data_IF_280686290287
#
_entry.id   IF_280686290287
#
_cell.length_a   1.000
_cell.length_b   1.000
_cell.length_c   1.000
_cell.angle_alpha   90.00
_cell.angle_beta   90.00
_cell.angle_gamma   90.00
#
_symmetry.space_group_name_H-M   'P 1'
#
loop_
_entity.id
_entity.type
_entity.pdbx_description
1 polymer ?
#
# COMPACT_ATOMS: atom_id res chain seq x y z
N UNK A 1 -34.21 -35.59 -14.68
CA UNK A 1 -34.30 -34.77 -13.22
C UNK A 1 -32.97 -34.89 -12.85
N UNK A 2 -32.02 -33.36 -13.11
CA UNK A 2 -30.67 -33.42 -13.05
C UNK A 2 -30.31 -33.17 -11.59
N UNK A 3 -30.05 -33.95 -10.89
CA UNK A 3 -29.42 -33.39 -8.99
C UNK A 3 -28.69 -32.44 -9.05
N UNK A 4 -29.29 -31.25 -9.40
CA UNK A 4 -28.61 -30.24 -8.64
C UNK A 4 -27.53 -30.47 -7.96
N UNK A 5 -26.44 -30.46 -8.01
CA UNK A 5 -25.51 -30.29 -6.81
C UNK A 5 -25.31 -29.80 -6.27
N UNK A 6 -25.58 -29.38 -5.15
CA UNK A 6 -25.66 -28.70 -3.86
C UNK A 6 -24.48 -27.41 -4.31
N UNK A 7 -24.49 -25.93 -4.66
CA UNK A 7 -23.53 -25.56 -5.12
C UNK A 7 -22.54 -25.61 -3.90
N UNK A 8 -21.07 -25.59 -4.52
CA UNK A 8 -20.25 -25.88 -3.58
C UNK A 8 -19.66 -25.38 -2.59
N UNK A 9 -20.46 -23.96 -1.91
CA UNK A 9 -19.91 -23.09 -1.52
C UNK A 9 -21.52 -23.20 -0.48
N UNK A 10 -22.19 -23.97 -0.41
CA UNK A 10 -23.37 -24.00 0.60
C UNK A 10 -22.53 -25.04 1.59
N UNK A 11 -22.06 -24.60 2.82
CA UNK A 11 -21.51 -25.84 3.14
C UNK A 11 -22.47 -25.97 4.79
N UNK A 12 -23.23 -27.07 4.70
CA UNK A 12 -23.97 -27.60 6.22
C UNK A 12 -23.14 -27.03 7.72
N UNK A 13 -24.21 -26.54 8.72
CA UNK A 13 -23.31 -26.32 9.82
C UNK A 13 -22.71 -25.23 9.64
N UNK A 14 -22.06 -24.38 8.62
CA UNK A 14 -21.48 -22.85 8.98
C UNK A 14 -22.42 -21.79 9.36
N UNK A 15 -21.48 -21.11 10.39
CA UNK A 15 -22.36 -19.34 10.01
C UNK A 15 -22.97 -18.90 9.10
N UNK A 16 -23.81 -17.92 9.17
CA UNK A 16 -24.09 -17.23 7.67
C UNK A 16 -22.77 -16.43 6.80
N UNK A 17 -22.52 -15.62 8.15
CA UNK A 17 -21.14 -15.28 8.17
C UNK A 17 -20.28 -15.63 6.87
N UNK A 18 -19.84 -17.00 7.57
CA UNK A 18 -18.82 -18.03 7.24
C UNK A 18 -19.40 -18.82 5.78
N UNK A 19 -20.61 -18.88 5.77
CA UNK A 19 -21.02 -19.47 4.43
C UNK A 19 -20.76 -18.16 3.19
N UNK A 20 -21.82 -17.48 3.12
CA UNK A 20 -21.48 -15.95 2.47
C UNK A 20 -19.80 -15.47 1.87
N UNK A 21 -19.19 -15.45 3.21
CA UNK A 21 -17.37 -15.38 2.80
C UNK A 21 -16.79 -16.70 2.22
N UNK A 22 -17.44 -18.18 1.97
CA UNK A 22 -16.86 -18.79 1.08
C UNK A 22 -17.31 -19.15 0.02
N UNK A 23 -18.51 -18.23 0.08
CA UNK A 23 -19.46 -18.04 -1.73
C UNK A 23 -18.52 -17.43 -2.39
N UNK A 24 -17.93 -15.67 -1.64
CA UNK A 24 -17.35 -14.73 -2.29
C UNK A 24 -15.99 -14.98 -2.78
N UNK A 25 -15.53 -16.09 -1.64
CA UNK A 25 -14.53 -16.41 -2.35
C UNK A 25 -14.09 -17.37 -3.54
N UNK A 26 -15.28 -18.21 -3.27
CA UNK A 26 -15.69 -18.94 -4.40
C UNK A 26 -15.68 -18.20 -6.30
N UNK A 27 -16.59 -17.11 -6.03
CA UNK A 27 -16.66 -16.10 -6.95
C UNK A 27 -15.27 -15.40 -7.73
N UNK A 28 -14.71 -15.04 -6.08
CA UNK A 28 -13.43 -14.26 -6.80
C UNK A 28 -12.22 -15.16 -7.38
N UNK A 29 -11.83 -16.15 -6.44
CA UNK A 29 -10.92 -17.07 -7.13
C UNK A 29 -11.50 -17.27 -8.87
N UNK A 30 -12.99 -17.25 -9.47
CA UNK A 30 -13.23 -17.41 -10.56
C UNK A 30 -13.70 -15.89 -11.51
N UNK A 31 -12.90 -15.03 -10.64
CA UNK A 31 -12.72 -13.74 -11.44
C UNK A 31 -14.23 -12.69 -11.47
N UNK A 32 -15.17 -13.68 -10.74
CA UNK A 32 -16.44 -13.66 -11.29
C UNK A 32 -16.65 -12.28 -9.91
N UNK A 33 -16.31 -10.62 -10.53
CA UNK A 33 -16.41 -9.90 -9.54
C UNK A 33 -17.46 -9.44 -8.78
N UNK A 34 -18.72 -9.28 -9.99
CA UNK A 34 -20.27 -8.98 -9.29
C UNK A 34 -20.94 -10.03 -8.03
N UNK A 35 -21.07 -10.72 -8.56
CA UNK A 35 -21.26 -12.42 -7.21
C UNK A 35 -19.64 -12.13 -6.18
N UNK A 36 -18.70 -11.79 -5.82
CA UNK A 36 -17.61 -12.07 -5.66
C UNK A 36 -17.98 -10.67 -3.85
N UNK A 37 -18.61 -9.28 -5.11
CA UNK A 37 -18.97 -8.52 -4.23
C UNK A 37 -20.03 -8.58 -3.68
N UNK A 38 -21.19 -8.89 -4.30
CA UNK A 38 -22.18 -9.55 -3.68
C UNK A 38 -21.84 -10.49 -2.15
N UNK A 39 -21.38 -11.60 -2.31
CA UNK A 39 -21.40 -12.36 -1.21
C UNK A 39 -20.51 -11.80 -0.14
N UNK A 40 -19.37 -11.11 -0.71
CA UNK A 40 -18.72 -10.63 0.52
C UNK A 40 -19.39 -9.40 0.94
N UNK A 41 -20.04 -8.46 0.60
CA UNK A 41 -20.92 -7.64 1.32
C UNK A 41 -22.57 -8.54 1.93
N UNK A 42 -22.45 -9.41 1.64
CA UNK A 42 -23.45 -10.15 2.57
C UNK A 42 -22.75 -10.63 3.92
N UNK A 43 -21.29 -11.40 3.71
CA UNK A 43 -20.75 -11.86 4.59
C UNK A 43 -20.40 -10.67 5.71
N UNK A 44 -20.09 -10.07 5.65
CA UNK A 44 -19.81 -8.18 6.42
C UNK A 44 -21.06 -7.77 6.63
N UNK A 45 -22.20 -7.61 6.32
CA UNK A 45 -23.64 -7.74 6.67
C UNK A 45 -24.50 -8.74 7.88
N UNK A 46 -23.77 -9.79 7.91
CA UNK A 46 -23.61 -10.84 8.74
C UNK A 46 -22.56 -10.92 9.42
N UNK A 47 -21.96 -9.84 9.91
CA UNK A 47 -21.34 -9.56 10.77
C UNK A 47 -19.61 -10.47 11.25
N UNK A 48 -19.25 -10.41 9.62
CA UNK A 48 -17.80 -11.42 9.50
C UNK A 48 -16.77 -9.89 10.06
N UNK A 49 -16.06 -10.59 10.77
CA UNK A 49 -15.10 -9.43 11.28
C UNK A 49 -13.32 -10.00 10.57
N UNK A 50 -13.35 -10.34 9.36
CA UNK A 50 -12.24 -10.48 9.20
C UNK A 50 -11.77 -9.73 7.82
N UNK A 51 -10.73 -9.05 8.35
CA UNK A 51 -10.09 -8.56 7.27
C UNK A 51 -10.53 -8.67 5.64
N UNK A 52 -9.87 -10.14 5.56
CA UNK A 52 -10.03 -10.65 4.21
C UNK A 52 -10.77 -10.94 3.66
N UNK A 53 -11.93 -10.64 4.01
CA UNK A 53 -13.53 -10.21 3.25
C UNK A 53 -13.12 -8.57 2.88
N UNK A 54 -13.24 -7.24 3.66
CA UNK A 54 -13.13 -6.62 3.25
C UNK A 54 -12.12 -6.05 2.13
N UNK A 55 -11.04 -6.65 2.53
CA UNK A 55 -9.51 -6.67 1.49
C UNK A 55 -10.46 -7.24 0.18
N UNK A 56 -10.76 -8.24 -0.07
CA UNK A 56 -11.28 -9.44 -0.87
C UNK A 56 -11.96 -8.41 -1.79
N UNK A 57 -13.33 -7.43 -1.26
CA UNK A 57 -14.24 -6.78 -1.71
C UNK A 57 -13.83 -5.88 -2.74
N UNK A 58 -12.61 -5.18 -1.92
CA UNK A 58 -11.66 -4.01 -2.14
C UNK A 58 -11.62 -4.56 -3.53
N UNK A 59 -10.67 -5.63 -3.61
CA UNK A 59 -9.85 -6.24 -5.07
C UNK A 59 -10.78 -6.37 -6.11
N UNK A 60 -11.84 -6.67 -5.69
CA UNK A 60 -13.14 -6.99 -6.76
C UNK A 60 -13.80 -5.44 -7.35
N UNK A 61 -13.73 -4.50 -6.31
CA UNK A 61 -14.39 -3.56 -6.63
C UNK A 61 -12.98 -2.74 -7.89
N UNK A 62 -12.04 -2.86 -7.34
CA UNK A 62 -10.28 -2.02 -8.14
C UNK A 62 -10.66 -3.23 -9.54
N UNK A 63 -10.41 -4.13 -9.61
CA UNK A 63 -10.65 -4.99 -10.89
C UNK A 63 -11.94 -4.76 -11.68
N UNK A 64 -12.66 -4.36 -10.79
CA UNK A 64 -14.40 -3.87 -11.91
C UNK A 64 -13.48 -1.94 -12.53
N UNK A 65 -12.36 -1.42 -12.57
CA UNK A 65 -12.19 -0.11 -11.70
C UNK A 65 -12.91 1.00 -11.03
N UNK A 66 -13.45 0.15 -10.67
CA UNK A 66 -14.52 1.36 -8.86
C UNK A 66 -13.44 1.71 -8.38
N UNK A 67 -12.72 2.46 -8.48
CA UNK A 67 -11.74 2.89 -7.27
C UNK A 67 -12.06 3.56 -6.34
N UNK A 68 -13.02 4.03 -6.30
CA UNK A 68 -13.70 5.01 -5.24
C UNK A 68 -14.11 3.75 -3.55
N UNK A 69 -14.81 2.95 -4.36
CA UNK A 69 -15.48 1.80 -3.65
C UNK A 69 -14.53 1.01 -3.14
N UNK A 70 -12.96 0.77 -4.00
CA UNK A 70 -12.37 -0.24 -3.44
C UNK A 70 -10.98 0.58 -2.33
N UNK A 71 -11.14 2.22 -2.24
CA UNK A 71 -10.80 3.13 -1.76
C UNK A 71 -11.24 3.20 -0.30
N UNK A 72 -12.69 2.84 -0.14
CA UNK A 72 -13.43 3.17 0.58
C UNK A 72 -13.21 1.98 1.90
N UNK A 73 -13.06 1.01 1.23
CA UNK A 73 -12.81 -0.61 1.48
C UNK A 73 -11.72 -0.86 2.13
N UNK A 74 -10.47 -0.25 1.44
CA UNK A 74 -9.30 -0.04 2.02
C UNK A 74 -8.94 0.82 3.01
N UNK A 75 -9.25 2.09 3.26
CA UNK A 75 -9.80 2.51 4.72
C UNK A 75 -10.54 2.15 5.57
N UNK A 76 -11.54 1.23 5.75
CA UNK A 76 -12.56 0.52 6.58
C UNK A 76 -11.46 -0.33 7.03
N UNK A 77 -10.54 -0.95 6.03
CA UNK A 77 -9.73 -2.19 6.19
C UNK A 77 -8.56 -1.47 7.14
N UNK A 78 -8.05 -0.29 6.98
CA UNK A 78 -6.57 0.15 7.49
C UNK A 78 -7.68 0.41 8.80
N UNK A 79 -8.39 1.41 9.11
CA UNK A 79 -9.58 1.81 9.94
C UNK A 79 -9.96 0.62 11.02
N UNK A 80 -10.18 -0.61 10.76
CA UNK A 80 -10.53 -1.76 11.58
C UNK A 80 -9.11 -2.16 12.39
N UNK A 81 -8.31 -2.79 11.40
CA UNK A 81 -6.69 -3.30 12.18
C UNK A 81 -5.66 -2.46 10.67
N UNK A 82 -5.08 -1.42 11.61
CA UNK A 82 -3.97 -1.15 10.82
C UNK A 82 -3.04 -1.60 10.68
N UNK A 83 -2.59 -2.77 11.17
CA UNK A 83 -1.34 -3.86 10.99
C UNK A 83 -1.93 -4.61 9.88
N UNK A 84 -2.72 -4.32 9.27
CA UNK A 84 -3.20 -6.01 8.18
C UNK A 84 -2.54 -4.99 6.72
N UNK A 85 -1.52 -4.87 6.37
CA UNK A 85 -0.72 -4.80 5.56
C UNK A 85 -1.49 -4.26 3.91
N UNK A 86 -2.39 -5.64 3.77
CA UNK A 86 -3.15 -5.49 2.41
C UNK A 86 -4.13 -4.62 2.44
N UNK A 87 -4.44 -4.08 3.66
CA UNK A 87 -5.42 -3.05 3.48
C UNK A 87 -4.91 -1.78 3.19
N UNK A 88 -3.55 -1.22 3.56
CA UNK A 88 -2.80 -0.30 2.75
C UNK A 88 -2.45 -0.93 1.22
N UNK A 89 -2.35 -1.56 1.28
CA UNK A 89 -2.12 -2.05 -0.30
C UNK A 89 -3.12 -1.72 -1.13
N UNK A 90 -4.70 -2.33 -0.88
CA UNK A 90 -5.93 -1.90 -1.43
C UNK A 90 -6.14 -0.33 -1.72
N UNK A 91 -6.08 0.66 0.25
CA UNK A 91 -6.26 2.03 -0.09
C UNK A 91 -4.82 2.63 -0.94
N UNK A 92 -3.41 2.31 -1.12
CA UNK A 92 -2.47 3.02 -1.78
C UNK A 92 -3.44 2.38 -3.10
N UNK A 93 -3.17 1.36 -3.75
CA UNK A 93 -3.56 1.20 -5.63
C UNK A 93 -4.73 1.74 -5.74
N UNK A 94 -5.68 1.91 -4.98
CA UNK A 94 -6.95 2.86 -5.32
C UNK A 94 -6.55 4.07 -5.45
N UNK A 95 -6.00 5.11 -4.53
CA UNK A 95 -5.45 6.36 -4.52
C UNK A 95 -4.36 6.47 -6.23
N UNK A 96 -3.55 5.39 -6.13
CA UNK A 96 -2.91 5.43 -7.60
C UNK A 96 -3.61 5.73 -8.73
N UNK A 97 -4.70 4.77 -8.85
CA UNK A 97 -5.93 4.78 -9.98
C UNK A 97 -6.57 6.17 -10.01
N UNK A 98 -6.85 6.88 -8.69
CA UNK A 98 -7.59 7.90 -8.72
C UNK A 98 -6.59 9.50 -8.84
N UNK A 99 -5.32 9.41 -9.36
CA UNK A 99 -4.54 9.93 -9.46
C UNK A 99 -4.41 10.95 -8.40
N UNK A 100 -3.98 10.40 -7.29
CA UNK A 100 -3.54 10.62 -5.74
C UNK A 100 -2.21 10.63 -5.40
N UNK A 101 -1.53 9.95 -6.21
CA UNK A 101 0.14 9.24 -5.49
C UNK A 101 0.69 9.80 -4.89
N UNK A 102 0.68 11.34 -4.19
CA UNK A 102 1.23 11.43 -2.89
C UNK A 102 0.50 11.31 -1.52
N UNK A 103 -0.61 11.12 -1.31
CA UNK A 103 -1.70 10.27 -0.70
C UNK A 103 -1.35 8.76 -0.35
N UNK A 104 -1.29 8.01 -1.78
CA UNK A 104 -0.41 6.48 -1.54
C UNK A 104 0.70 6.81 -1.17
N UNK A 105 1.48 7.23 -1.11
CA UNK A 105 3.13 7.33 -0.74
C UNK A 105 2.69 6.90 0.79
N UNK A 106 2.15 7.80 1.68
CA UNK A 106 1.74 8.16 3.14
C UNK A 106 1.17 6.59 3.59
N UNK A 107 0.14 6.18 2.72
CA UNK A 107 -0.55 4.96 2.87
C UNK A 107 0.11 4.42 3.23
N UNK A 108 1.10 3.71 2.04
CA UNK A 108 2.32 2.73 2.35
C UNK A 108 3.24 3.22 3.06
N UNK A 109 3.56 4.37 3.41
CA UNK A 109 5.04 4.50 4.62
C UNK A 109 4.20 4.03 5.85
N UNK A 110 3.13 4.43 5.88
CA UNK A 110 2.08 4.02 7.39
C UNK A 110 2.28 2.46 7.41
N UNK A 111 1.59 1.54 6.16
CA UNK A 111 2.01 -0.15 6.25
C UNK A 111 3.49 -0.42 6.86
N UNK A 112 4.86 0.22 6.17
CA UNK A 112 5.73 -0.17 6.95
C UNK A 112 6.25 0.57 8.37
N UNK A 113 5.22 1.43 9.02
CA UNK A 113 5.81 1.32 9.97
C UNK A 113 4.77 0.08 11.22
N UNK A 114 4.77 -0.93 10.54
CA UNK A 114 3.79 -1.69 10.91
C UNK A 114 4.46 -2.95 10.71
N UNK A 115 5.18 -3.26 9.13
CA UNK A 115 5.78 -4.34 8.58
C UNK A 115 7.23 -3.24 8.23
N UNK A 116 8.08 -3.37 8.70
CA UNK A 116 9.64 -2.67 7.91
C UNK A 116 9.90 -3.47 6.68
N UNK A 117 9.41 -4.89 6.98
CA UNK A 117 10.16 -5.83 5.92
C UNK A 117 8.91 -6.02 4.89
N UNK A 118 8.08 -5.34 4.95
CA UNK A 118 7.07 -5.19 4.02
C UNK A 118 7.83 -5.15 2.68
N UNK A 119 8.19 -5.95 1.66
CA UNK A 119 8.70 -5.77 0.27
C UNK A 119 7.45 -5.02 -0.65
N UNK A 120 6.16 -5.42 -0.77
CA UNK A 120 5.76 -4.79 -1.80
C UNK A 120 4.96 -3.55 -1.03
N UNK A 121 5.33 -2.76 -0.15
CA UNK A 121 5.09 -1.96 0.44
C UNK A 121 6.60 -0.79 0.21
N UNK A 122 7.66 -1.13 0.16
CA UNK A 122 8.56 -0.64 -0.19
C UNK A 122 9.29 -0.25 -2.26
N UNK A 123 8.36 -1.04 -2.76
CA UNK A 123 8.05 -0.83 -4.22
C UNK A 123 7.11 0.05 -4.58
N UNK A 124 6.13 0.03 -3.42
CA UNK A 124 4.79 0.60 -3.75
C UNK A 124 5.06 2.13 -3.38
N UNK A 125 5.77 2.30 -2.52
CA UNK A 125 6.49 3.95 -2.29
C UNK A 125 7.41 4.25 -3.28
N UNK A 126 8.15 3.90 -3.16
CA UNK A 126 8.87 4.01 -4.59
C UNK A 126 8.83 4.38 -5.82
N UNK A 127 7.75 3.69 -6.50
CA UNK A 127 6.95 3.69 -7.80
C UNK A 127 6.21 4.94 -7.16
N UNK A 128 5.21 5.34 -5.85
CA UNK A 128 4.66 6.41 -6.28
C UNK A 128 5.41 7.80 -6.01
N UNK A 129 6.37 7.89 -5.46
CA UNK A 129 7.09 8.98 -5.64
C UNK A 129 7.82 9.43 -6.54
N UNK A 130 8.11 8.13 -7.36
CA UNK A 130 8.21 8.51 -9.07
C UNK A 130 7.35 9.48 -9.76
N UNK A 131 6.06 8.63 -9.39
CA UNK A 131 4.59 9.57 -9.92
C UNK A 131 4.29 10.93 -9.43
N UNK A 132 5.13 11.39 -8.12
CA UNK A 132 5.02 12.80 -7.93
C UNK A 132 6.34 13.68 -8.26
N UNK A 133 7.27 13.19 -9.18
CA UNK A 133 8.50 13.51 -9.39
C UNK A 133 9.57 14.03 -8.60
N UNK A 134 9.54 12.64 -7.11
CA UNK A 134 10.63 13.00 -6.24
C UNK A 134 11.62 11.67 -6.58
N UNK A 135 12.65 11.51 -7.25
CA UNK A 135 13.22 10.47 -8.06
C UNK A 135 14.22 10.30 -6.65
N UNK A 136 14.84 11.33 -6.08
CA UNK A 136 15.49 11.12 -4.56
C UNK A 136 15.22 10.27 -3.88
N UNK A 137 13.50 10.23 -3.07
CA UNK A 137 13.09 9.42 -2.17
C UNK A 137 12.63 8.50 -2.60
N UNK A 138 12.14 8.30 -3.96
CA UNK A 138 11.55 6.76 -4.98
C UNK A 138 13.24 6.03 -5.12
N UNK A 139 14.34 6.78 -4.90
CA UNK A 139 15.83 6.11 -5.15
C UNK A 139 16.05 5.25 -3.73
N UNK A 140 15.98 6.16 -2.44
CA UNK A 140 16.14 5.35 -1.05
C UNK A 140 14.80 4.35 -0.86
N UNK A 141 13.75 4.59 -1.14
CA UNK A 141 12.23 3.67 -0.88
C UNK A 141 13.14 2.31 -1.79
N UNK A 142 13.66 2.37 -2.72
CA UNK A 142 13.75 0.95 -3.47
C UNK A 142 14.78 0.60 -3.33
N UNK A 143 16.51 1.45 -2.36
CA UNK A 143 17.41 0.88 -1.57
C UNK A 143 16.82 0.15 -0.23
N UNK A 144 16.20 0.93 0.37
CA UNK A 144 15.17 0.27 1.53
C UNK A 144 14.95 -1.54 1.20
N UNK A 145 13.83 -1.52 0.27
CA UNK A 145 13.78 -2.34 -0.26
C UNK A 145 14.40 -3.81 -0.92
N UNK A 146 15.69 -3.43 -1.27
CA UNK A 146 16.85 -3.77 -1.23
C UNK A 146 17.86 -4.33 -0.32
N UNK A 147 17.49 -4.00 0.82
CA UNK A 147 18.20 -4.43 1.97
C UNK A 147 16.92 -5.94 2.95
N UNK A 148 15.90 -5.39 2.28
CA UNK A 148 14.87 -6.44 2.78
C UNK A 148 14.94 -7.90 1.91
N UNK A 149 15.26 -7.50 0.69
CA UNK A 149 15.19 -8.69 -0.85
C UNK A 149 16.57 -7.75 -1.38
N UNK A 150 17.37 -7.84 -1.40
CA UNK A 150 18.50 -7.98 -2.06
C UNK A 150 18.39 -8.28 -3.72
N UNK A 151 17.61 -9.13 -3.91
CA UNK A 151 17.72 -10.42 -5.17
C UNK A 151 16.17 -9.70 -6.03
N UNK A 152 15.46 -8.97 -5.75
CA UNK A 152 14.05 -8.88 -5.84
C UNK A 152 14.06 -7.70 -7.36
N UNK A 153 14.02 -8.31 -8.54
CA UNK A 153 13.95 -7.40 -9.85
C UNK A 153 13.62 -6.52 -10.04
N UNK A 154 11.95 -6.23 -9.13
CA UNK A 154 11.17 -5.30 -9.31
C UNK A 154 11.88 -4.00 -8.27
N UNK A 155 12.36 -4.52 -7.07
CA UNK A 155 12.93 -3.27 -6.50
C UNK A 155 14.56 -2.84 -7.92
N UNK A 156 15.40 -3.57 -7.84
CA UNK A 156 16.52 -3.27 -8.75
C UNK A 156 16.04 -2.48 -10.61
N UNK A 157 15.13 -2.74 -11.02
CA UNK A 157 14.03 -2.07 -11.75
C UNK A 157 13.75 -0.89 -11.59
N UNK A 158 12.88 -0.24 -10.74
CA UNK A 158 12.55 0.69 -9.94
C UNK A 158 13.78 2.13 -9.64
N UNK A 159 14.67 1.29 -8.76
CA UNK A 159 16.08 1.55 -8.82
C UNK A 159 16.92 2.32 -9.93
N UNK A 160 16.72 1.22 -11.08
CA UNK A 160 17.46 1.98 -12.39
C UNK A 160 16.53 2.94 -12.55
N UNK A 161 15.17 2.66 -12.43
CA UNK A 161 14.29 3.75 -13.17
C UNK A 161 14.17 5.06 -12.55
N UNK A 162 14.84 5.09 -11.24
CA UNK A 162 14.93 6.28 -10.42
C UNK A 162 16.25 7.03 -10.82
N UNK A 163 17.26 6.19 -11.16
CA UNK A 163 18.59 6.96 -11.17
C UNK A 163 18.74 7.57 -12.58
N UNK A 164 17.78 6.75 -13.53
CA UNK A 164 17.42 7.43 -14.69
C UNK A 164 17.00 8.70 -14.67
N UNK A 165 15.85 9.19 -14.53
CA UNK A 165 15.09 10.04 -14.44
C UNK A 165 15.88 10.95 -13.32
N UNK A 166 17.01 11.08 -12.28
CA UNK A 166 18.04 11.51 -11.53
C UNK A 166 18.98 11.90 -12.08
N UNK A 167 19.76 11.60 -13.51
CA UNK A 167 20.65 11.84 -14.23
C UNK A 167 20.42 12.67 -15.74
N UNK A 168 18.67 12.69 -15.89
CA UNK A 168 18.32 13.57 -17.04
C UNK A 168 18.13 15.04 -16.24
N UNK A 169 18.17 15.11 -14.85
CA UNK A 169 18.22 16.29 -14.37
C UNK A 169 19.58 16.44 -14.66
N UNK A 170 19.90 17.50 -15.08
CA UNK A 170 21.35 18.33 -15.26
C UNK A 170 21.03 19.49 -14.26
N UNK A 171 22.01 19.05 -12.96
CA UNK A 171 21.89 20.11 -12.11
C UNK A 171 22.44 21.26 -13.14
N UNK A 172 21.69 22.49 -12.40
CA UNK A 172 22.11 24.05 -12.97
C UNK A 172 23.61 23.78 -12.85
N UNK A 173 24.37 24.51 -13.66
CA UNK A 173 26.02 23.86 -13.29
C UNK A 173 26.29 24.99 -12.40
N UNK A 174 26.59 24.24 -11.12
CA UNK A 174 26.83 25.04 -9.95
C UNK A 174 27.97 25.81 -9.92
N UNK A 175 27.70 27.98 -9.16
CA UNK A 175 28.98 28.33 -9.31
C UNK A 175 30.48 27.65 -9.01
N UNK A 176 31.32 27.58 -10.14
CA UNK A 176 32.75 26.69 -10.20
C UNK A 176 32.93 26.91 -8.71
N UNK A 177 32.88 25.51 -7.71
CA UNK A 177 33.52 25.92 -6.60
C UNK A 177 34.97 26.00 -6.87
N UNK A 178 35.77 26.41 -7.24
CA UNK A 178 37.02 26.44 -6.38
C UNK A 178 37.23 26.08 -5.18
N UNK A 179 38.11 24.98 -5.69
CA UNK A 179 38.68 23.91 -4.52
C UNK A 179 39.02 25.48 -3.42
N UNK A 180 38.80 25.47 -2.44
CA UNK A 180 39.46 26.21 -1.43
C UNK A 180 39.36 25.34 -0.12
N UNK A 181 40.50 24.56 -0.08
CA UNK A 181 40.70 24.05 1.11
C UNK A 181 40.34 24.61 2.79
N UNK A 182 39.45 24.94 3.00
CA UNK A 182 38.98 25.28 4.59
C UNK A 182 39.10 23.81 5.61
N UNK A 183 40.15 23.32 5.94
CA UNK A 183 39.42 22.51 7.01
C UNK A 183 38.29 23.17 8.20
N UNK A 184 37.71 22.94 8.37
CA UNK A 184 36.58 23.01 9.48
C UNK A 184 36.97 22.08 10.53
N UNK A 185 37.37 22.08 11.58
CA UNK A 185 37.28 21.10 12.39
C UNK A 185 35.60 21.39 12.73
N UNK A 186 36.11 19.24 13.49
CA UNK A 186 34.39 19.23 13.80
C UNK A 186 34.12 19.47 15.27
N UNK A 187 33.16 20.54 15.20
CA UNK A 187 32.53 20.69 16.07
C UNK A 187 31.42 19.26 17.17
N UNK A 188 31.19 19.65 18.09
CA UNK A 188 30.89 18.50 18.99
C UNK A 188 29.48 18.32 18.65
N UNK A 189 28.57 17.49 18.87
CA UNK A 189 27.37 17.07 18.74
C UNK A 189 26.08 18.12 19.87
N UNK A 190 25.31 18.21 19.45
CA UNK A 190 24.58 18.88 20.60
C UNK A 190 23.51 17.49 20.97
N UNK A 191 23.33 17.88 22.43
CA UNK A 191 22.67 16.42 23.20
C UNK A 191 21.00 16.52 22.59
N UNK A 192 20.61 15.46 22.68
CA UNK A 192 19.17 15.15 22.28
C UNK A 192 18.27 15.97 23.12
N UNK A 193 17.08 16.65 22.79
CA UNK A 193 15.84 17.01 23.61
C UNK A 193 14.98 15.58 23.31
N UNK A 194 14.05 15.72 24.29
CA UNK A 194 13.43 14.46 24.46
C UNK A 194 12.24 14.80 23.09
N UNK A 195 11.97 13.71 22.74
CA UNK A 195 10.82 13.51 21.76
C UNK A 195 9.05 14.12 22.19
N UNK A 196 8.57 15.49 21.86
CA UNK A 196 7.34 15.46 22.15
C UNK A 196 6.51 15.16 20.65
N UNK A 197 6.27 13.65 21.53
CA UNK A 197 5.61 12.66 20.39
C UNK A 197 3.97 13.46 20.21
N UNK A 198 3.56 13.91 19.35
CA UNK A 198 2.07 14.64 19.08
C UNK A 198 2.01 13.47 17.61
N UNK A 199 0.84 12.56 17.15
CA UNK A 199 0.29 12.36 16.14
C UNK A 199 -0.23 13.63 15.03
N UNK A 200 0.01 13.66 14.16
CA UNK A 200 -0.20 14.45 12.92
C UNK A 200 -2.09 14.60 12.67
N UNK A 201 -2.66 13.99 13.49
CA UNK A 201 -4.39 14.33 13.18
C UNK A 201 -5.15 15.32 14.28
N UNK A 202 -4.09 15.91 15.14
CA UNK A 202 -4.69 16.70 15.84
C UNK A 202 -4.44 18.12 15.69
N UNK A 203 -6.10 18.34 14.77
CA UNK A 203 -6.59 19.96 14.74
C UNK A 203 -7.06 20.28 15.94
N UNK A 204 -6.56 21.26 16.67
CA UNK A 204 -6.91 22.23 17.18
C UNK A 204 -7.66 23.32 17.00
N UNK A 205 -9.49 23.44 16.87
CA UNK A 205 -10.32 24.00 16.77
C UNK A 205 -9.98 25.68 17.49
#
# INVERSE_FOLDING_TARGET
MKLEERPPWVIPGLSPSLQFQKCGQYFFDRKNWDEAIEYFTKALVAGSDKMSVITNRSYSYFAQEKYDEALKDGQMSVDTDPSWLEGHLCMGLSLEKLQRPAEAVKCYEFGLTYDPEWKEGHIRVGLAYLKIEQPEAAKQAFLNGLEVDAACPRLRAGLAEANEVLASFIPPPGPATLESHFVVKPESPPKPEPANIRPPWVFIV
#
